data_IF_104688438964
#
_entry.id   IF_104688438964
#
_cell.length_a   1.000
_cell.length_b   1.000
_cell.length_c   1.000
_cell.angle_alpha   90.00
_cell.angle_beta   90.00
_cell.angle_gamma   90.00
#
_symmetry.space_group_name_H-M   'P 1'
#
loop_
_entity.id
_entity.type
_entity.pdbx_description
1 polymer ?
#
# COMPACT_ATOMS: atom_id res chain seq x y z
N UNK A 1 10.06 7.14 -17.54
CA UNK A 1 8.59 7.41 -17.93
C UNK A 1 8.80 6.18 -18.89
N UNK A 2 7.90 4.99 -18.95
CA UNK A 2 7.85 3.96 -19.69
C UNK A 2 6.68 3.78 -20.86
N UNK A 3 6.83 3.58 -21.89
CA UNK A 3 5.73 3.67 -22.56
C UNK A 3 5.68 2.17 -23.11
N UNK A 4 5.03 1.83 -23.30
CA UNK A 4 4.44 0.10 -23.64
C UNK A 4 2.98 0.17 -24.80
N UNK A 5 3.03 0.14 -25.81
CA UNK A 5 1.64 -0.33 -26.75
C UNK A 5 0.52 1.56 -25.84
N UNK A 6 -0.29 1.32 -25.74
CA UNK A 6 -0.93 2.70 -25.51
C UNK A 6 -1.01 3.18 -24.17
N UNK A 7 0.15 2.73 -23.10
CA UNK A 7 0.67 2.59 -22.05
C UNK A 7 1.27 3.85 -21.87
N UNK A 8 1.31 4.75 -20.78
CA UNK A 8 2.59 5.02 -20.71
C UNK A 8 2.42 5.65 -19.06
N UNK A 9 3.36 4.74 -18.58
CA UNK A 9 3.77 5.09 -17.05
C UNK A 9 4.97 5.59 -16.57
N UNK A 10 4.19 6.26 -15.26
CA UNK A 10 5.30 6.88 -14.87
C UNK A 10 5.39 6.08 -13.58
N UNK A 11 6.99 6.08 -12.98
CA UNK A 11 7.21 5.46 -12.21
C UNK A 11 7.72 6.20 -10.73
N UNK A 12 6.86 5.82 -10.05
CA UNK A 12 7.01 6.54 -8.31
C UNK A 12 7.67 5.26 -7.56
N UNK A 13 8.42 5.58 -7.08
CA UNK A 13 9.15 4.90 -5.47
C UNK A 13 8.47 5.03 -4.50
N UNK A 14 8.10 3.80 -4.10
CA UNK A 14 7.37 3.78 -2.83
C UNK A 14 7.97 2.90 -1.92
N UNK A 15 8.85 3.02 -1.22
CA UNK A 15 9.60 2.14 -0.19
C UNK A 15 8.77 1.73 1.49
N UNK A 16 9.15 0.49 1.63
CA UNK A 16 8.15 0.43 2.79
C UNK A 16 7.64 -0.57 3.43
N UNK A 17 7.12 -1.77 2.11
CA UNK A 17 6.78 -2.55 2.17
C UNK A 17 7.82 -3.69 1.62
N UNK A 18 8.95 -3.18 0.73
CA UNK A 18 9.98 -3.14 -0.03
C UNK A 18 10.63 -2.16 0.39
N UNK A 19 11.93 -1.92 0.65
CA UNK A 19 13.04 -0.99 0.23
C UNK A 19 12.78 -0.43 -1.74
N UNK A 20 13.39 -1.54 -2.61
CA UNK A 20 12.94 -1.47 -4.38
C UNK A 20 11.40 -0.90 -4.23
N UNK A 21 10.40 -0.84 -3.58
CA UNK A 21 9.28 -1.08 -3.92
C UNK A 21 8.66 0.57 -4.69
N UNK A 22 8.19 -0.37 -5.89
CA UNK A 22 7.81 1.21 -6.70
C UNK A 22 6.29 1.12 -7.08
N UNK A 23 5.46 2.13 -8.25
CA UNK A 23 3.87 1.98 -8.49
C UNK A 23 4.36 2.59 -9.88
N UNK A 24 3.50 2.02 -10.27
CA UNK A 24 3.26 2.57 -12.31
C UNK A 24 2.09 3.38 -12.24
N UNK A 25 2.03 4.91 -12.52
CA UNK A 25 1.19 5.10 -12.71
C UNK A 25 0.77 5.48 -14.55
N UNK A 26 -0.57 5.19 -14.91
CA UNK A 26 -0.46 6.01 -16.00
C UNK A 26 -2.44 6.64 -16.13
N UNK A 27 -1.94 8.33 -16.10
CA UNK A 27 -2.56 9.49 -15.86
C UNK A 27 -3.67 9.54 -16.95
N UNK A 28 -3.74 9.02 -18.28
CA UNK A 28 -4.62 8.79 -19.11
C UNK A 28 -5.59 8.14 -19.07
N UNK A 29 -5.37 6.51 -18.50
CA UNK A 29 -6.09 5.71 -17.72
C UNK A 29 -6.23 5.71 -16.61
N UNK A 30 -5.96 6.63 -15.98
CA UNK A 30 -6.01 6.78 -14.69
C UNK A 30 -5.91 5.76 -13.85
N UNK A 31 -5.10 4.93 -13.90
CA UNK A 31 -4.64 3.61 -13.30
C UNK A 31 -3.25 3.50 -12.92
N UNK A 32 -3.18 2.76 -11.54
CA UNK A 32 -2.27 2.36 -10.68
C UNK A 32 -2.07 1.06 -10.38
N UNK A 33 -0.90 0.67 -10.68
CA UNK A 33 -0.78 -0.46 -10.27
C UNK A 33 0.61 -0.66 -9.24
N UNK A 34 0.39 -1.00 -8.11
CA UNK A 34 1.02 -0.59 -6.27
C UNK A 34 1.71 -1.64 -5.75
N UNK A 35 1.54 -2.85 -6.43
CA UNK A 35 2.37 -3.92 -5.58
C UNK A 35 1.60 -3.56 -4.29
N UNK A 36 2.17 -4.42 -3.46
CA UNK A 36 1.95 -5.02 -1.92
C UNK A 36 1.27 -3.93 -1.30
N UNK A 37 1.89 -2.67 -1.59
CA UNK A 37 1.76 -0.80 -0.90
C UNK A 37 0.00 -0.53 -0.48
N UNK A 38 -0.48 -1.19 -1.60
CA UNK A 38 -2.30 -0.70 -1.34
C UNK A 38 -3.00 -2.02 -1.58
N UNK A 39 -3.12 -2.62 -0.53
CA UNK A 39 -4.01 -4.10 -0.51
C UNK A 39 -5.47 -4.02 0.25
N UNK A 40 -6.33 -5.01 0.45
CA UNK A 40 -7.39 -5.05 1.83
C UNK A 40 -6.79 -5.85 2.74
N UNK A 41 -5.48 -5.64 2.72
CA UNK A 41 -4.60 -6.32 3.77
C UNK A 41 -4.95 -8.16 3.93
N UNK A 42 -4.23 -8.56 5.01
CA UNK A 42 -3.03 -8.47 5.73
C UNK A 42 -2.17 -7.91 5.22
N UNK A 43 -1.50 -6.31 5.44
CA UNK A 43 -0.38 -5.84 4.95
C UNK A 43 0.64 -6.54 5.81
N UNK A 44 1.72 -7.63 5.11
CA UNK A 44 3.27 -7.62 5.51
C UNK A 44 3.84 -6.78 6.42
N UNK A 45 3.90 -6.68 6.89
CA UNK A 45 4.52 -5.51 7.98
C UNK A 45 5.95 -5.83 8.53
N UNK A 46 5.93 -6.55 8.53
CA UNK A 46 7.32 -7.89 9.42
C UNK A 46 8.34 -8.44 8.99
N UNK A 47 9.53 -8.62 9.38
CA UNK A 47 10.89 -9.08 9.21
C UNK A 47 11.46 -8.27 8.56
N UNK A 48 13.01 -8.65 7.62
CA UNK A 48 13.70 -7.97 7.35
C UNK A 48 13.11 -7.03 6.04
N UNK A 49 13.62 -5.87 5.90
CA UNK A 49 13.59 -5.30 4.43
C UNK A 49 12.34 -4.01 4.57
N UNK A 50 11.23 -4.37 6.09
CA UNK A 50 10.21 -3.42 5.99
C UNK A 50 10.41 -2.48 6.88
N UNK A 51 9.62 -1.34 6.39
CA UNK A 51 9.57 0.12 7.14
C UNK A 51 8.52 0.51 7.13
N UNK A 52 7.93 0.75 8.26
CA UNK A 52 6.71 1.58 8.52
C UNK A 52 6.66 3.12 8.23
N UNK A 53 7.59 3.86 8.59
CA UNK A 53 7.85 5.16 8.38
C UNK A 53 7.79 5.34 7.07
N UNK A 54 8.72 4.69 6.24
CA UNK A 54 8.82 4.73 4.80
C UNK A 54 7.47 4.48 4.01
N UNK A 55 6.70 3.16 4.36
CA UNK A 55 5.41 2.74 4.21
C UNK A 55 4.27 3.71 4.30
N UNK A 56 4.57 4.65 5.48
CA UNK A 56 3.30 5.66 5.54
C UNK A 56 4.17 7.05 5.16
N UNK A 57 5.45 7.46 4.29
CA UNK A 57 5.76 8.33 3.48
C UNK A 57 4.97 8.31 2.25
N UNK A 58 5.33 6.90 1.96
CA UNK A 58 4.64 6.69 0.59
C UNK A 58 3.62 6.37 -0.17
N UNK A 59 2.85 5.95 0.97
CA UNK A 59 0.95 6.55 1.01
C UNK A 59 0.83 7.44 1.11
N UNK A 60 1.74 8.45 1.82
CA UNK A 60 1.14 10.48 1.36
C UNK A 60 1.43 10.49 -0.11
N UNK A 61 3.28 10.12 -0.33
CA UNK A 61 3.02 10.68 -1.49
C UNK A 61 1.79 9.65 -2.49
N UNK A 62 2.03 8.84 -2.32
CA UNK A 62 0.33 8.31 -3.73
C UNK A 62 -1.01 8.70 -2.93
N UNK A 63 -0.83 9.01 -1.62
CA UNK A 63 -2.62 9.82 -1.61
C UNK A 63 -2.22 11.55 -2.31
N UNK A 64 -1.16 12.28 -3.08
CA UNK A 64 -0.85 13.42 -3.87
C UNK A 64 -1.86 12.85 -5.05
N UNK A 65 -1.71 11.81 -5.31
CA UNK A 65 -2.02 11.84 -7.08
C UNK A 65 -3.57 11.12 -6.77
N UNK A 66 -4.27 11.15 -5.75
CA UNK A 66 -5.90 10.73 -5.35
C UNK A 66 -6.70 11.19 -6.94
N UNK A 67 -6.81 12.52 -7.27
CA UNK A 67 -7.64 13.08 -8.45
C UNK A 67 -7.26 12.74 -9.52
N UNK A 68 -5.85 11.69 -10.01
CA UNK A 68 -5.28 10.89 -11.50
C UNK A 68 -5.33 9.71 -11.29
N UNK A 69 -6.42 8.67 -9.99
CA UNK A 69 -6.63 7.33 -10.04
C UNK A 69 -7.76 7.30 -9.61
N UNK A 70 -8.50 6.44 -10.91
CA UNK A 70 -9.69 5.51 -10.50
C UNK A 70 -9.45 4.45 -10.26
N UNK A 71 -8.68 3.59 -10.65
CA UNK A 71 -8.41 2.28 -10.38
C UNK A 71 -6.65 1.83 -10.08
N UNK A 72 -7.10 0.55 -9.11
CA UNK A 72 -5.71 0.55 -8.64
C UNK A 72 -5.58 -1.05 -8.66
N UNK A 73 -4.48 -1.52 -9.22
CA UNK A 73 -4.59 -2.79 -9.74
C UNK A 73 -3.51 -3.33 -8.16
N UNK A 74 -3.61 -3.94 -6.82
CA UNK A 74 -3.09 -4.28 -6.53
C UNK A 74 -2.46 -6.19 -6.77
N UNK A 75 -1.28 -6.08 -6.05
CA UNK A 75 -0.40 -7.68 -5.80
C UNK A 75 -1.10 -8.74 -5.50
N UNK A 76 -2.39 -8.18 -4.76
CA UNK A 76 -2.69 -9.38 -3.62
C UNK A 76 -4.48 -8.75 -3.38
N UNK A 77 -5.18 -10.24 -2.81
CA UNK A 77 -6.93 -9.99 -2.72
C UNK A 77 -7.30 -9.43 -3.92
N UNK A 78 -8.65 -8.89 -3.69
CA UNK A 78 -9.33 -8.88 -4.94
C UNK A 78 -9.15 -7.66 -5.65
N UNK A 79 -9.41 -7.36 -6.82
CA UNK A 79 -9.07 -6.38 -7.73
C UNK A 79 -10.38 -5.97 -8.65
N UNK A 80 -10.89 -5.02 -9.76
CA UNK A 80 -9.79 -3.69 -9.20
C UNK A 80 -10.00 -3.05 -8.01
N UNK A 81 -9.57 -1.94 -6.93
CA UNK A 81 -9.72 -1.60 -6.09
C UNK A 81 -9.83 -0.03 -6.43
N UNK A 82 -10.66 1.10 -5.70
CA UNK A 82 -11.01 2.36 -6.00
C UNK A 82 -9.68 3.16 -5.41
N UNK A 83 -9.50 4.36 -5.73
CA UNK A 83 -8.55 5.44 -4.96
C UNK A 83 -8.60 5.31 -3.04
N UNK A 84 -9.73 4.98 -3.15
CA UNK A 84 -10.18 5.49 -1.28
C UNK A 84 -9.60 4.66 -0.41
N UNK A 85 -8.97 3.15 -0.87
CA UNK A 85 -8.00 2.35 -0.32
C UNK A 85 -6.61 3.05 0.14
N UNK A 86 -5.92 3.93 -0.59
CA UNK A 86 -4.72 4.41 -0.70
C UNK A 86 -4.95 5.44 0.82
N UNK A 87 -6.28 5.99 1.09
CA UNK A 87 -6.82 6.53 2.40
C UNK A 87 -6.92 5.37 3.42
N UNK A 88 -7.52 4.28 3.24
CA UNK A 88 -7.55 3.61 3.75
C UNK A 88 -6.30 2.74 4.91
N UNK A 89 -5.48 2.59 3.56
CA UNK A 89 -4.16 1.81 3.90
C UNK A 89 -3.33 2.85 5.07
N UNK A 90 -3.20 4.30 4.34
CA UNK A 90 -2.77 5.52 5.58
C UNK A 90 -3.21 5.98 7.07
N UNK A 91 -4.41 5.96 6.95
CA UNK A 91 -5.30 6.08 7.56
C UNK A 91 -5.06 4.82 9.07
N UNK A 92 -4.94 3.61 8.91
CA UNK A 92 -4.89 2.50 9.63
C UNK A 92 -3.07 2.37 9.94
N UNK A 93 -2.40 2.67 8.80
CA UNK A 93 -1.41 2.39 9.57
C UNK A 93 -0.72 3.85 10.29
N UNK A 94 -1.35 4.77 10.11
CA UNK A 94 -1.08 5.78 11.41
C UNK A 94 -1.50 5.33 12.51
N UNK A 95 -2.56 4.69 12.64
CA UNK A 95 -3.13 3.99 13.91
C UNK A 95 -1.82 3.07 14.38
N UNK A 96 -1.56 2.09 13.39
CA UNK A 96 -0.22 1.20 14.29
C UNK A 96 0.68 2.07 14.64
N UNK A 97 1.32 2.89 13.51
CA UNK A 97 2.30 3.40 14.33
C UNK A 97 2.35 4.41 15.61
N UNK A 98 1.09 4.66 15.88
CA UNK A 98 0.81 5.14 17.15
C UNK A 98 0.23 4.22 18.18
N UNK A 99 0.70 2.90 18.01
CA UNK A 99 -0.04 2.27 18.68
C UNK A 99 -1.28 1.83 19.27
N UNK A 100 -2.03 2.37 18.83
CA UNK A 100 -3.42 2.48 19.04
C UNK A 100 -4.05 1.05 18.28
N UNK A 101 -3.63 0.30 18.15
CA UNK A 101 -4.17 -1.08 17.00
C UNK A 101 -3.81 -2.41 18.49
N UNK A 102 -4.73 -3.23 18.79
CA UNK A 102 -4.48 -4.07 19.33
C UNK A 102 -3.55 -5.21 18.81
N UNK A 103 -2.56 -5.62 18.98
CA UNK A 103 -1.78 -6.81 18.58
C UNK A 103 -2.22 -8.04 18.68
N UNK A 104 -2.23 -9.24 17.76
CA UNK A 104 -3.09 -10.55 18.54
C UNK A 104 -2.08 -11.49 17.89
N UNK A 105 -1.50 -12.16 18.91
CA UNK A 105 -0.67 -12.89 18.32
C UNK A 105 -0.72 -13.77 16.85
N UNK A 106 0.27 -13.58 16.02
CA UNK A 106 -0.43 -14.58 14.46
C UNK A 106 -0.39 -16.50 15.07
N UNK A 107 -1.18 -17.42 14.58
CA UNK A 107 -0.68 -18.89 15.39
C UNK A 107 0.30 -19.45 14.59
N UNK A 108 0.97 -18.93 13.20
CA UNK A 108 2.10 -19.93 12.84
C UNK A 108 3.07 -18.66 12.45
N UNK A 109 2.81 -17.48 11.99
CA UNK A 109 3.91 -16.23 11.75
C UNK A 109 4.26 -15.76 13.10
N UNK A 110 6.16 -15.70 12.94
CA UNK A 110 6.09 -14.72 14.02
C UNK A 110 6.19 -13.02 14.10
N UNK A 111 5.07 -13.12 14.13
CA UNK A 111 4.22 -11.26 14.12
C UNK A 111 3.57 -11.80 14.81
N UNK A 112 2.55 -10.24 14.85
CA UNK A 112 1.12 -9.61 15.47
C UNK A 112 0.18 -9.24 14.51
N UNK A 113 -1.34 -9.59 14.05
CA UNK A 113 -1.66 -8.92 13.82
C UNK A 113 -2.84 -7.85 14.22
N UNK A 114 -2.89 -7.01 13.41
CA UNK A 114 -2.79 -5.69 13.87
C UNK A 114 -3.95 -5.30 13.20
N UNK A 115 -5.82 -5.11 13.64
CA UNK A 115 -6.62 -4.78 12.62
C UNK A 115 -7.11 -3.35 12.91
N UNK A 116 -7.14 -2.58 11.94
CA UNK A 116 -7.32 -1.60 11.35
C UNK A 116 -8.88 -1.16 11.67
N UNK A 117 -9.52 -0.06 10.98
CA UNK A 117 -10.62 0.13 10.69
C UNK A 117 -11.34 -0.87 9.40
N UNK A 118 -10.04 -0.49 8.17
CA UNK A 118 -10.38 -1.11 6.69
C UNK A 118 -9.39 -2.16 6.56
N UNK A 119 -8.26 -1.86 7.07
CA UNK A 119 -7.12 -2.49 6.42
C UNK A 119 -6.45 -3.41 8.16
N UNK A 120 -5.97 -4.39 7.89
CA UNK A 120 -5.13 -5.54 9.20
C UNK A 120 -3.91 -5.23 8.54
N UNK A 121 -2.91 -5.69 9.20
CA UNK A 121 -1.27 -5.14 9.59
C UNK A 121 -0.63 -6.74 9.69
N UNK A 122 0.08 -7.52 9.25
CA UNK A 122 1.40 -7.95 10.30
C UNK A 122 2.23 -7.31 10.44
N UNK A 123 2.74 -7.26 11.60
CA UNK A 123 3.64 -6.62 11.95
C UNK A 123 4.45 -6.85 12.97
#
# INVERSE_FOLDING_TARGET
MIEIGDYCFEVIEIPGHTYGSIAFLDIQKKLLIVGDTVQLGPIYMFGEHRNLDLYIHSLEKLNTYQNQIETILPSHNRYPLTKEYIGHCLSDARLLKAHKLLGVKHQFLPCREYRGKKISFYY
#
